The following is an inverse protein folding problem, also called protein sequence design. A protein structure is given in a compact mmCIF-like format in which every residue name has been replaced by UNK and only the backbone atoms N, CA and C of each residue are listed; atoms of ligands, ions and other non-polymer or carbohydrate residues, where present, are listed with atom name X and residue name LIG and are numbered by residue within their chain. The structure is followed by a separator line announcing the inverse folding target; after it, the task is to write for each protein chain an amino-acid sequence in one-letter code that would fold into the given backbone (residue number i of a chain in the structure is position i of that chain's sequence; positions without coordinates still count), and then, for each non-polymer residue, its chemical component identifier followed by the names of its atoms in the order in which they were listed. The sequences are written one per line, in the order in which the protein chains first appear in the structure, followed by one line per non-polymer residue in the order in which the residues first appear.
data_IF_674816233658
#
_entry.id   IF_674816233658
#
_cell.length_a   1.000
_cell.length_b   1.000
_cell.length_c   1.000
_cell.angle_alpha   90.00
_cell.angle_beta   90.00
_cell.angle_gamma   90.00
#
_symmetry.space_group_name_H-M   'P 1'
#
loop_
_entity.id
_entity.type
_entity.pdbx_description
1 polymer ?
#
# COMPACT_ATOMS: atom_id res chain seq x y z
N UNK A 1 -52.12 11.10 -50.17
CA UNK A 1 -52.61 11.54 -49.35
C UNK A 1 -52.47 12.06 -47.59
N UNK A 2 -52.49 13.77 -47.48
CA UNK A 2 -52.49 14.27 -46.06
C UNK A 2 -50.91 13.78 -45.26
N UNK A 3 -49.97 14.75 -45.64
CA UNK A 3 -49.44 14.66 -44.37
C UNK A 3 -50.36 15.42 -43.00
N UNK A 4 -49.88 15.13 -42.02
CA UNK A 4 -50.36 15.90 -40.73
C UNK A 4 -49.35 16.29 -39.82
N UNK A 5 -48.93 17.66 -39.80
CA UNK A 5 -47.61 17.84 -38.63
C UNK A 5 -48.32 17.86 -37.18
N UNK A 6 -46.75 17.47 -36.51
CA UNK A 6 -47.03 17.83 -34.97
C UNK A 6 -45.76 18.50 -34.64
N UNK A 7 -46.22 19.64 -34.41
CA UNK A 7 -45.15 21.03 -34.58
C UNK A 7 -44.35 20.76 -32.54
N UNK A 8 -42.89 20.47 -32.76
CA UNK A 8 -42.34 20.37 -31.30
C UNK A 8 -40.84 21.87 -31.40
N UNK A 9 -41.21 22.06 -30.59
CA UNK A 9 -40.76 23.79 -30.22
C UNK A 9 -39.09 23.79 -30.01
N UNK A 10 -38.95 25.22 -29.49
CA UNK A 10 -37.75 25.56 -29.81
C UNK A 10 -36.57 25.19 -28.69
N UNK A 11 -35.65 25.18 -28.85
CA UNK A 11 -34.21 25.77 -27.61
C UNK A 11 -33.28 26.51 -28.55
N UNK A 12 -33.20 27.44 -28.16
CA UNK A 12 -31.77 28.67 -27.78
C UNK A 12 -31.70 28.76 -26.39
N UNK A 13 -30.22 28.46 -25.91
CA UNK A 13 -29.80 29.25 -25.13
C UNK A 13 -28.06 28.72 -25.15
N UNK A 14 -27.28 29.72 -25.18
CA UNK A 14 -26.01 29.95 -25.16
C UNK A 14 -25.47 29.98 -23.64
N UNK A 15 -23.93 29.51 -23.35
CA UNK A 15 -23.58 30.01 -21.83
C UNK A 15 -22.63 29.48 -21.55
N UNK A 16 -21.33 29.83 -21.31
CA UNK A 16 -20.09 30.37 -20.89
C UNK A 16 -20.00 30.01 -19.58
N UNK A 17 -18.67 29.96 -18.81
CA UNK A 17 -17.83 29.88 -17.79
C UNK A 17 -17.78 27.96 -17.34
N UNK A 18 -16.72 28.12 -16.47
CA UNK A 18 -15.97 28.32 -15.97
C UNK A 18 -14.77 27.86 -15.18
N UNK A 19 -13.25 28.64 -14.90
CA UNK A 19 -12.34 28.30 -14.55
C UNK A 19 -11.88 26.68 -14.00
N UNK A 20 -10.99 26.32 -14.41
CA UNK A 20 -10.46 25.33 -13.78
C UNK A 20 -8.83 25.47 -12.38
N UNK A 21 -9.42 25.60 -11.34
CA UNK A 21 -8.62 26.05 -10.61
C UNK A 21 -7.21 25.29 -10.07
N UNK A 22 -5.96 25.73 -10.97
CA UNK A 22 -4.70 24.98 -10.72
C UNK A 22 -4.64 24.38 -9.80
N UNK A 23 -4.93 22.93 -9.67
CA UNK A 23 -4.31 22.28 -8.31
C UNK A 23 -2.61 22.42 -9.03
N UNK A 24 -1.85 22.30 -7.58
CA UNK A 24 -0.51 22.41 -8.10
C UNK A 24 -0.44 20.72 -7.76
N UNK A 25 0.04 20.24 -8.90
CA UNK A 25 0.97 18.90 -8.72
C UNK A 25 2.03 18.58 -8.54
N UNK A 26 2.56 19.73 -7.08
CA UNK A 26 3.56 19.99 -6.24
C UNK A 26 2.92 19.08 -5.05
N UNK A 27 1.79 19.55 -4.63
CA UNK A 27 1.20 18.89 -3.33
C UNK A 27 0.70 17.30 -3.33
N UNK A 28 0.10 16.97 -4.77
CA UNK A 28 0.14 15.31 -4.45
C UNK A 28 1.28 14.33 -4.02
N UNK A 29 2.75 15.09 -4.49
CA UNK A 29 3.75 14.55 -4.79
C UNK A 29 4.65 14.85 -2.95
N UNK A 30 3.89 14.84 -2.30
CA UNK A 30 4.10 14.72 -1.01
C UNK A 30 5.06 14.09 -0.43
N UNK A 31 6.32 14.11 0.07
CA UNK A 31 7.03 13.57 0.35
C UNK A 31 7.13 11.96 0.66
N UNK A 32 8.04 11.68 -0.50
CA UNK A 32 8.37 9.86 -0.68
C UNK A 32 8.69 9.20 0.72
N UNK A 33 7.21 8.95 1.05
CA UNK A 33 7.49 8.45 2.63
C UNK A 33 8.56 6.89 2.22
N UNK A 34 9.50 7.01 2.21
CA UNK A 34 10.18 5.51 2.26
C UNK A 34 9.79 4.64 3.38
N UNK A 35 8.91 4.06 3.64
CA UNK A 35 8.35 3.26 4.49
C UNK A 35 9.12 2.66 5.22
N UNK A 36 9.18 2.60 6.65
CA UNK A 36 10.12 1.52 7.60
C UNK A 36 11.31 1.17 7.36
N UNK A 37 12.41 1.26 7.83
CA UNK A 37 13.35 0.58 7.40
C UNK A 37 13.53 -0.87 8.42
N UNK A 38 13.55 -1.54 7.40
CA UNK A 38 13.39 -3.44 8.51
C UNK A 38 14.65 -3.40 8.08
N UNK A 39 15.51 -3.71 9.93
CA UNK A 39 16.46 -4.38 9.97
C UNK A 39 16.86 -4.83 11.01
N UNK A 40 17.94 -6.82 11.19
CA UNK A 40 18.07 -6.91 12.51
C UNK A 40 18.68 -5.54 13.79
N UNK A 41 17.88 -5.95 14.67
CA UNK A 41 18.78 -4.94 15.67
C UNK A 41 19.65 -5.26 16.35
N UNK A 42 20.57 -6.72 16.12
CA UNK A 42 21.43 -7.18 16.51
C UNK A 42 22.56 -7.17 15.65
N UNK A 43 22.51 -7.47 14.55
CA UNK A 43 23.48 -7.40 12.98
C UNK A 43 23.02 -6.27 12.16
N UNK A 44 22.29 -5.47 12.23
CA UNK A 44 21.40 -4.37 10.85
C UNK A 44 21.43 -5.41 9.74
N UNK A 45 21.03 -7.05 9.49
CA UNK A 45 21.04 -7.25 8.40
C UNK A 45 19.34 -7.19 8.11
N UNK A 46 19.48 -6.28 7.03
CA UNK A 46 18.35 -6.31 6.25
C UNK A 46 17.63 -7.02 5.05
N UNK A 47 16.35 -7.69 6.21
CA UNK A 47 15.65 -8.72 4.66
C UNK A 47 15.06 -8.43 3.62
N UNK A 48 15.57 -8.84 3.16
CA UNK A 48 14.63 -8.53 1.22
C UNK A 48 13.43 -9.57 1.33
N UNK A 49 12.81 -9.50 -0.14
CA UNK A 49 11.64 -9.61 -0.01
C UNK A 49 12.12 -11.15 -1.04
N UNK A 50 12.86 -11.80 -1.10
CA UNK A 50 13.01 -13.46 -1.09
C UNK A 50 13.14 -14.08 -0.05
N UNK A 51 13.27 -13.35 1.24
CA UNK A 51 13.46 -13.91 2.91
C UNK A 51 12.33 -14.54 2.79
N UNK A 52 12.77 -16.07 3.77
CA UNK A 52 11.61 -16.80 3.98
C UNK A 52 11.62 -17.24 5.55
N UNK A 53 10.51 -17.16 6.06
CA UNK A 53 9.86 -17.56 7.28
C UNK A 53 9.26 -18.65 7.13
N UNK A 54 9.22 -19.64 8.04
CA UNK A 54 8.36 -20.66 8.31
C UNK A 54 7.57 -20.75 9.43
N UNK A 55 5.59 -20.71 9.20
CA UNK A 55 5.25 -20.89 10.50
C UNK A 55 4.75 -22.23 11.05
N UNK A 56 4.36 -22.70 11.88
CA UNK A 56 3.91 -24.12 12.18
C UNK A 56 2.98 -24.77 11.99
N UNK A 57 2.33 -23.78 10.85
CA UNK A 57 1.39 -24.26 10.13
C UNK A 57 1.83 -24.73 8.74
N UNK A 58 3.22 -24.90 8.52
CA UNK A 58 4.17 -25.19 7.52
C UNK A 58 4.16 -24.26 6.27
N UNK A 59 3.47 -22.87 6.30
CA UNK A 59 2.70 -21.76 5.53
C UNK A 59 4.58 -21.13 5.42
N UNK A 60 5.00 -21.16 4.26
CA UNK A 60 6.28 -20.13 4.34
C UNK A 60 6.45 -18.80 3.25
N UNK A 61 6.60 -17.81 4.32
CA UNK A 61 6.15 -16.15 4.10
C UNK A 61 7.20 -15.86 4.14
N UNK A 62 7.27 -14.23 3.87
CA UNK A 62 7.95 -13.22 4.16
C UNK A 62 7.62 -12.82 5.68
N UNK A 63 8.26 -12.63 6.90
CA UNK A 63 7.27 -12.39 7.44
C UNK A 63 6.90 -10.75 8.04
N UNK A 64 7.66 -9.75 7.23
CA UNK A 64 7.69 -8.62 6.86
C UNK A 64 6.68 -7.64 5.98
N UNK A 65 5.79 -8.63 5.12
CA UNK A 65 5.20 -8.78 3.99
C UNK A 65 3.69 -8.35 4.56
N UNK A 66 3.88 -9.10 6.49
CA UNK A 66 2.24 -8.81 6.48
C UNK A 66 2.81 -8.37 8.30
N UNK A 67 3.62 -7.97 8.54
CA UNK A 67 3.83 -7.74 10.10
C UNK A 67 3.81 -8.40 10.67
N UNK A 68 4.51 -9.54 10.24
CA UNK A 68 4.73 -11.14 11.36
C UNK A 68 3.00 -11.83 11.10
N UNK A 69 1.98 -11.49 10.62
CA UNK A 69 0.91 -12.46 10.76
C UNK A 69 0.27 -13.16 9.18
N UNK A 70 0.89 -14.90 10.16
CA UNK A 70 0.72 -15.40 8.93
C UNK A 70 -0.62 -15.76 7.71
N UNK A 71 -0.63 -15.57 6.46
CA UNK A 71 -1.43 -15.40 5.68
C UNK A 71 -2.53 -16.76 6.14
N UNK A 72 -1.85 -17.66 6.32
CA UNK A 72 -2.87 -18.55 5.92
C UNK A 72 -3.94 -19.49 7.37
N UNK A 73 -2.71 -19.35 8.44
CA UNK A 73 -3.50 -19.48 9.83
C UNK A 73 -3.95 -18.30 10.83
N UNK A 74 -3.32 -17.23 10.47
CA UNK A 74 -4.04 -15.96 10.79
C UNK A 74 -2.80 -15.64 12.44
N UNK A 75 -2.20 -16.84 12.40
CA UNK A 75 -1.36 -16.46 13.80
C UNK A 75 -0.32 -15.03 13.33
N UNK A 76 -0.26 -14.35 14.93
CA UNK A 76 0.27 -13.19 15.28
C UNK A 76 1.94 -13.53 15.43
N UNK A 77 3.06 -13.87 14.79
CA UNK A 77 4.40 -13.86 15.34
C UNK A 77 5.00 -12.60 16.01
N UNK A 78 5.01 -12.72 17.30
CA UNK A 78 5.48 -11.43 18.31
C UNK A 78 7.37 -11.27 17.96
N UNK A 79 8.16 -12.96 17.67
CA UNK A 79 9.55 -12.88 17.57
C UNK A 79 9.63 -13.31 16.02
N UNK A 80 10.99 -12.88 15.97
CA UNK A 80 11.34 -13.19 14.45
C UNK A 80 12.76 -13.22 14.63
N UNK A 81 13.09 -15.00 13.92
CA UNK A 81 14.61 -14.98 13.95
C UNK A 81 15.42 -14.50 12.43
N UNK A 82 16.47 -14.02 13.05
CA UNK A 82 17.60 -13.10 12.04
C UNK A 82 18.13 -14.50 11.43
N UNK A 83 17.64 -14.58 9.75
CA UNK A 83 18.25 -15.30 8.59
C UNK A 83 20.14 -15.37 8.86
N UNK A 84 20.53 -14.37 9.25
CA UNK A 84 22.36 -14.04 9.11
C UNK A 84 22.93 -14.26 10.45
N UNK A 85 22.29 -13.62 11.61
CA UNK A 85 22.85 -13.92 12.90
C UNK A 85 21.69 -14.81 13.95
N UNK A 86 21.03 -15.44 13.25
CA UNK A 86 20.21 -16.60 13.88
C UNK A 86 19.41 -16.18 15.61
N UNK A 87 19.55 -15.11 15.66
CA UNK A 87 19.23 -14.35 16.91
C UNK A 87 17.46 -14.42 16.62
N UNK A 88 16.59 -14.20 17.65
CA UNK A 88 15.35 -14.19 17.83
C UNK A 88 15.52 -12.59 18.57
N UNK A 89 14.70 -11.77 17.89
CA UNK A 89 14.23 -10.34 18.45
C UNK A 89 12.79 -10.21 18.32
N UNK A 90 11.90 -9.18 18.81
CA UNK A 90 10.77 -9.21 18.97
C UNK A 90 10.56 -8.14 17.56
N UNK A 91 9.38 -8.95 17.08
CA UNK A 91 9.12 -8.40 14.71
C UNK A 91 9.23 -7.00 15.24
N UNK A 92 8.72 -5.93 16.28
CA UNK A 92 8.68 -4.55 16.26
C UNK A 92 9.80 -4.01 16.32
N UNK A 93 10.92 -4.71 17.16
CA UNK A 93 12.18 -3.85 17.07
C UNK A 93 13.12 -3.90 15.97
N UNK A 94 12.55 -4.85 14.62
CA UNK A 94 12.81 -4.68 13.55
C UNK A 94 12.51 -3.29 12.63
N UNK A 95 11.60 -2.51 12.95
CA UNK A 95 11.52 -1.43 12.53
C UNK A 95 11.80 -0.22 12.77
N UNK A 96 13.14 0.62 11.90
CA UNK A 96 13.49 1.31 12.55
C UNK A 96 12.56 3.01 12.02
N UNK A 97 11.96 3.91 13.03
CA UNK A 97 11.62 5.28 12.84
C UNK A 97 12.73 5.54 11.57
N UNK A 98 12.32 6.69 10.80
CA UNK A 98 13.48 7.04 9.78
C UNK A 98 14.05 8.56 10.88
#
# INVERSE_FOLDING_TARGET
MRAMLLEVRRADDGGAGDGDGGVDLRDFLGTRDRGPRIRCPKCRWEPRSHDRWQCECLHVWNTFDTRGRCPACAKQWRMTQCLRCHALSSHDDWYEER
#
